data_IF_491042693479
#
_entry.id   IF_491042693479
#
_cell.length_a   1.000
_cell.length_b   1.000
_cell.length_c   1.000
_cell.angle_alpha   90.00
_cell.angle_beta   90.00
_cell.angle_gamma   90.00
#
_symmetry.space_group_name_H-M   'P 1'
#
loop_
_entity.id
_entity.type
_entity.pdbx_description
1 polymer ?
#
# COMPACT_ATOMS: atom_id res chain seq x y z
N UNK A 1 -2.77 -11.56 27.75
CA UNK A 1 -0.94 -11.67 27.78
C UNK A 1 -1.09 -10.12 27.52
N UNK A 2 0.24 -9.81 27.90
CA UNK A 2 0.60 -8.18 28.02
C UNK A 2 1.70 -7.72 27.23
N UNK A 3 1.74 -6.68 26.52
CA UNK A 3 2.33 -5.92 25.40
C UNK A 3 2.01 -4.06 25.86
N UNK A 4 2.97 -3.75 25.28
CA UNK A 4 3.11 -2.14 25.49
C UNK A 4 2.44 -1.43 24.84
N UNK A 5 2.35 -1.80 23.28
CA UNK A 5 1.30 -1.52 22.53
C UNK A 5 0.72 -2.69 21.63
N UNK A 6 -0.48 -2.56 21.41
CA UNK A 6 -1.44 -3.96 20.58
C UNK A 6 -2.14 -2.75 19.64
N UNK A 7 -1.73 -3.46 18.37
CA UNK A 7 -1.88 -2.63 17.29
C UNK A 7 -3.14 -3.55 16.28
N UNK A 8 -4.27 -2.48 16.06
CA UNK A 8 -5.60 -3.39 15.31
C UNK A 8 -5.41 -3.49 13.85
N UNK A 9 -5.23 -3.94 12.89
CA UNK A 9 -4.35 -4.17 11.49
C UNK A 9 -3.39 -4.17 10.99
N UNK A 10 -2.90 -5.71 10.09
CA UNK A 10 -1.69 -6.02 9.81
C UNK A 10 -1.36 -5.23 7.97
N UNK A 11 -1.75 -4.05 7.94
CA UNK A 11 -1.71 -3.34 6.72
C UNK A 11 -0.47 -2.63 6.98
N UNK A 12 -0.18 -1.80 5.71
CA UNK A 12 1.11 -0.58 5.66
C UNK A 12 1.02 0.02 7.36
N UNK A 13 0.13 0.91 7.40
CA UNK A 13 -0.05 1.76 8.33
C UNK A 13 0.17 0.92 10.00
N UNK A 14 -0.13 -0.47 10.23
CA UNK A 14 0.23 -0.89 11.73
C UNK A 14 1.40 -1.90 11.37
N UNK A 15 2.34 -2.47 10.30
CA UNK A 15 3.32 -2.53 10.38
C UNK A 15 4.41 -1.76 10.19
N UNK A 16 4.60 -0.47 9.77
CA UNK A 16 5.15 0.61 9.78
C UNK A 16 4.91 1.03 11.11
N UNK A 17 3.75 1.15 11.83
CA UNK A 17 3.80 1.88 13.88
C UNK A 17 4.92 0.56 14.52
N UNK A 18 4.14 -0.83 14.09
CA UNK A 18 4.91 -1.93 14.95
C UNK A 18 6.40 -1.68 14.42
N UNK A 19 7.07 -1.75 13.33
CA UNK A 19 8.14 -2.06 13.44
C UNK A 19 8.90 -0.34 13.91
N UNK A 20 8.83 0.42 14.11
CA UNK A 20 9.32 1.58 14.86
C UNK A 20 9.47 1.80 15.96
N UNK A 21 7.74 1.10 16.57
CA UNK A 21 7.96 1.22 18.15
C UNK A 21 8.86 -0.19 18.58
N UNK A 22 9.07 -1.11 17.59
CA UNK A 22 9.77 -2.34 18.33
C UNK A 22 11.17 -1.81 17.92
N UNK A 23 12.01 -1.18 17.10
CA UNK A 23 13.28 -0.75 16.96
C UNK A 23 13.54 0.03 18.40
N UNK A 24 12.49 0.28 19.63
CA UNK A 24 12.58 1.26 20.67
C UNK A 24 12.44 0.24 21.52
N UNK A 25 12.46 -0.60 21.05
CA UNK A 25 12.25 -1.86 22.51
C UNK A 25 10.40 -2.16 22.56
N UNK A 26 9.87 -1.66 22.65
CA UNK A 26 8.61 -2.01 22.67
C UNK A 26 8.01 -2.91 22.10
N UNK A 27 7.63 -4.39 23.23
CA UNK A 27 6.93 -5.27 23.19
C UNK A 27 5.31 -5.10 22.21
N UNK A 28 5.22 -4.78 21.00
CA UNK A 28 4.09 -4.74 20.14
C UNK A 28 3.39 -5.95 19.54
N UNK A 29 2.33 -6.48 19.91
CA UNK A 29 1.25 -7.00 19.24
C UNK A 29 0.34 -6.70 18.22
N UNK A 30 0.21 -7.28 16.86
CA UNK A 30 -0.87 -6.85 16.13
C UNK A 30 -1.41 -7.66 15.98
N UNK A 31 -2.92 -7.60 15.58
CA UNK A 31 -4.20 -8.07 15.23
C UNK A 31 -4.37 -8.37 14.24
N UNK A 32 -4.07 -8.93 13.28
CA UNK A 32 -4.70 -9.16 11.80
C UNK A 32 -5.70 -9.56 11.43
N UNK A 33 -7.00 -9.42 10.98
CA UNK A 33 -7.97 -10.26 9.64
C UNK A 33 -7.41 -11.05 8.69
N UNK A 34 -6.33 -10.74 8.26
CA UNK A 34 -5.76 -11.51 7.54
C UNK A 34 -4.84 -10.87 6.26
N UNK A 35 -5.56 -10.86 5.06
CA UNK A 35 -4.86 -10.05 3.48
C UNK A 35 -5.45 -9.08 3.93
N UNK A 36 -4.63 -8.33 3.07
CA UNK A 36 -5.29 -6.61 3.93
C UNK A 36 -4.58 -5.48 2.54
N UNK A 37 -4.97 -4.51 2.26
CA UNK A 37 -5.15 -3.73 0.71
C UNK A 37 -3.59 -3.62 0.07
N UNK A 38 -2.47 -4.24 0.68
CA UNK A 38 -1.38 -4.30 0.14
C UNK A 38 -1.52 -5.80 -0.92
N UNK A 39 -2.00 -6.43 -0.86
CA UNK A 39 -2.26 -7.44 -1.78
C UNK A 39 -3.14 -6.91 -2.89
N UNK A 40 -3.82 -5.58 -3.16
CA UNK A 40 -4.36 -4.94 -3.96
C UNK A 40 -3.70 -3.81 -4.71
N UNK A 41 -2.10 -3.51 -3.96
CA UNK A 41 -1.18 -2.33 -4.50
C UNK A 41 -0.51 -2.56 -5.90
N UNK A 42 -0.17 -1.87 -6.54
CA UNK A 42 0.40 -1.47 -7.52
C UNK A 42 1.78 -2.13 -7.05
N UNK A 43 2.17 -1.77 -6.37
CA UNK A 43 3.99 -2.13 -5.57
C UNK A 43 4.25 -0.59 -5.49
N UNK A 44 4.07 0.12 -6.59
CA UNK A 44 3.68 2.08 -6.00
C UNK A 44 2.97 2.68 -4.39
N UNK A 45 4.04 3.70 -3.92
CA UNK A 45 3.49 4.48 -3.22
C UNK A 45 3.03 5.95 -3.18
N UNK A 46 2.19 6.23 -3.08
CA UNK A 46 1.29 7.75 -3.44
C UNK A 46 1.45 8.37 -2.18
N UNK A 47 1.91 10.19 -2.03
CA UNK A 47 2.14 10.80 -1.38
C UNK A 47 1.18 12.08 -0.96
N UNK A 48 1.41 12.46 -2.07
CA UNK A 48 0.20 13.38 -2.66
C UNK A 48 0.58 13.85 -4.02
N UNK A 49 -0.40 13.41 -4.82
CA UNK A 49 -0.36 13.70 -6.33
C UNK A 49 -1.21 14.46 -6.80
N UNK A 50 -2.95 15.24 -6.24
CA UNK A 50 -3.43 16.78 -5.89
C UNK A 50 -4.08 16.52 -5.00
N UNK A 51 -4.09 18.41 -4.97
CA UNK A 51 -4.89 18.93 -4.19
C UNK A 51 -6.78 18.61 -4.35
N UNK A 52 -7.32 18.67 -2.86
CA UNK A 52 -8.97 18.26 -3.18
C UNK A 52 -9.69 19.48 -4.42
N UNK A 53 -8.80 20.36 -5.09
CA UNK A 53 -10.02 20.98 -5.91
C UNK A 53 -9.14 19.98 -6.87
N UNK A 54 -8.49 19.11 -7.02
CA UNK A 54 -8.21 18.47 -8.46
C UNK A 54 -6.64 18.88 -8.73
N UNK A 55 -6.31 20.25 -8.33
CA UNK A 55 -5.21 20.73 -8.70
C UNK A 55 -3.90 19.61 -8.67
N UNK A 56 -2.77 19.59 -9.56
CA UNK A 56 -1.52 18.20 -9.75
C UNK A 56 -0.56 19.03 -8.52
N UNK A 57 -0.59 17.76 -7.96
CA UNK A 57 1.16 18.19 -7.55
C UNK A 57 1.99 17.34 -7.58
N UNK A 58 2.98 18.47 -8.22
CA UNK A 58 4.27 17.37 -8.45
C UNK A 58 6.02 18.05 -7.38
N UNK A 59 5.44 18.81 -6.44
CA UNK A 59 6.45 18.87 -4.77
C UNK A 59 5.45 18.73 -3.92
N UNK A 60 5.38 17.64 -3.14
CA UNK A 60 4.22 17.38 -2.10
C UNK A 60 4.58 18.58 -0.76
N UNK A 61 5.95 18.86 -0.84
CA UNK A 61 6.23 19.62 0.60
C UNK A 61 5.50 21.14 0.26
N UNK A 62 5.06 21.44 -1.06
CA UNK A 62 5.39 23.00 -1.03
C UNK A 62 3.44 22.88 -0.98
N UNK A 63 2.96 21.86 -1.34
CA UNK A 63 1.26 22.02 -1.43
C UNK A 63 0.64 21.73 -0.11
N UNK A 64 1.99 21.44 0.90
CA UNK A 64 0.92 21.14 2.52
C UNK A 64 0.45 22.15 3.04
N UNK A 65 0.74 23.63 2.99
CA UNK A 65 -0.01 24.56 3.28
C UNK A 65 -1.10 25.34 2.75
N UNK A 66 -0.89 24.71 1.61
CA UNK A 66 -2.59 24.67 0.27
C UNK A 66 -3.33 24.15 0.70
N UNK A 67 -2.51 22.59 1.35
CA UNK A 67 -3.50 21.39 1.61
C UNK A 67 -4.31 21.54 2.72
N UNK A 68 -3.93 22.26 3.78
CA UNK A 68 -4.13 22.65 5.26
C UNK A 68 -4.99 23.67 4.88
N UNK A 69 -5.26 24.41 3.99
CA UNK A 69 -6.46 25.51 3.89
C UNK A 69 -7.56 24.90 3.53
N UNK A 70 -7.53 23.71 2.18
CA UNK A 70 -8.77 23.22 1.42
C UNK A 70 -9.31 22.13 2.28
N UNK A 71 -8.23 21.79 3.22
CA UNK A 71 -8.81 20.33 3.89
C UNK A 71 -8.01 20.11 5.64
N UNK A 72 -8.24 21.18 6.28
CA UNK A 72 -7.79 21.62 7.96
C UNK A 72 -7.99 19.90 8.55
N UNK A 73 -9.32 18.84 8.18
CA UNK A 73 -9.07 17.52 8.73
C UNK A 73 -8.25 16.41 8.16
N UNK A 74 -7.50 16.90 6.94
CA UNK A 74 -6.84 15.94 6.30
C UNK A 74 -5.96 15.52 7.39
N UNK A 75 -5.10 14.49 7.48
CA UNK A 75 -4.50 13.71 8.40
C UNK A 75 -2.95 14.71 8.08
N UNK A 76 -2.53 14.96 7.05
CA UNK A 76 -0.85 15.90 7.18
C UNK A 76 -1.31 17.46 7.84
N UNK A 77 -2.49 17.69 7.62
CA UNK A 77 -2.69 19.11 7.83
C UNK A 77 -2.99 18.99 9.09
N UNK A 78 -3.61 17.80 9.80
CA UNK A 78 -3.50 17.52 11.09
C UNK A 78 -2.18 17.54 12.24
N UNK A 79 -1.24 16.81 11.10
CA UNK A 79 -0.10 16.32 11.91
C UNK A 79 0.66 17.79 11.58
N UNK A 80 -0.07 18.46 10.90
CA UNK A 80 0.90 19.58 10.59
C UNK A 80 2.22 19.51 9.86
N UNK A 81 2.85 20.87 8.87
CA UNK A 81 3.62 20.69 7.65
C UNK A 81 5.09 20.13 8.57
N UNK A 82 5.63 20.83 9.62
CA UNK A 82 6.65 20.92 10.20
C UNK A 82 6.41 19.11 10.86
N UNK A 83 5.73 18.34 11.09
CA UNK A 83 5.95 17.40 11.33
C UNK A 83 6.38 16.55 9.96
N UNK A 84 5.11 16.78 9.28
CA UNK A 84 5.24 15.57 7.85
C UNK A 84 6.58 15.96 7.09
N UNK A 85 6.96 17.21 7.02
CA UNK A 85 8.43 17.26 6.87
C UNK A 85 9.54 16.61 6.88
N UNK A 86 9.33 16.87 8.68
CA UNK A 86 10.89 16.05 9.66
C UNK A 86 10.45 14.15 9.10
N UNK A 87 9.07 13.48 9.06
CA UNK A 87 9.08 12.01 8.75
C UNK A 87 9.26 11.38 7.81
N UNK A 88 8.92 12.70 6.49
CA UNK A 88 9.05 11.91 5.16
C UNK A 88 10.39 11.35 5.04
N UNK A 89 12.05 11.87 5.00
CA UNK A 89 13.32 11.02 5.19
C UNK A 89 13.27 10.01 6.06
N UNK A 90 11.97 9.76 7.37
CA UNK A 90 12.35 8.66 8.26
C UNK A 90 11.55 7.75 7.31
N UNK A 91 10.44 7.90 7.24
CA UNK A 91 9.58 6.70 6.13
C UNK A 91 10.60 6.17 4.78
N UNK A 92 11.20 6.60 3.98
CA UNK A 92 11.96 5.89 2.92
C UNK A 92 13.23 5.67 3.91
N UNK A 93 14.24 6.05 4.74
CA UNK A 93 15.14 5.36 5.76
C UNK A 93 14.45 3.86 6.21
N UNK A 94 12.82 4.31 6.39
CA UNK A 94 12.28 2.29 6.66
C UNK A 94 11.97 1.82 6.00
N UNK A 95 11.73 2.06 4.77
CA UNK A 95 11.28 1.09 3.98
C UNK A 95 13.35 0.11 3.57
N UNK A 96 14.30 1.26 3.16
CA UNK A 96 15.09 1.01 2.94
C UNK A 96 15.88 -0.22 4.14
N UNK A 97 15.61 0.18 5.52
CA UNK A 97 16.06 -0.76 6.74
C UNK A 97 15.36 -2.05 6.82
N UNK A 98 14.13 -2.29 5.80
CA UNK A 98 13.49 -2.65 5.62
C UNK A 98 13.43 -4.05 4.20
N UNK A 99 15.03 -3.75 3.81
CA UNK A 99 15.10 -4.19 2.21
C UNK A 99 14.03 -4.19 1.74
N UNK A 100 13.56 -2.87 1.32
CA UNK A 100 12.52 -2.71 0.45
C UNK A 100 13.14 -1.59 -0.53
N UNK A 101 13.79 -1.69 -1.40
CA UNK A 101 14.33 -0.67 -2.58
C UNK A 101 13.29 -0.09 -3.23
N UNK A 102 13.10 0.90 -3.49
CA UNK A 102 12.30 2.07 -3.98
C UNK A 102 12.79 3.32 -4.85
N UNK A 103 12.27 3.54 -5.93
CA UNK A 103 12.82 4.72 -7.19
C UNK A 103 11.82 5.95 -6.75
N UNK A 104 12.67 7.44 -6.60
CA UNK A 104 11.73 8.26 -6.23
C UNK A 104 12.23 8.76 -4.69
N UNK A 105 12.09 10.09 -4.37
CA UNK A 105 12.15 10.72 -3.09
C UNK A 105 10.76 11.39 -2.77
N UNK A 106 10.63 12.21 -1.25
CA UNK A 106 9.49 13.09 -1.09
C UNK A 106 10.01 13.94 -1.82
N UNK A 107 10.64 14.51 -2.44
CA UNK A 107 10.88 16.27 -2.99
C UNK A 107 10.23 16.31 -4.00
N UNK A 108 10.12 15.32 -4.93
CA UNK A 108 9.28 15.25 -6.18
C UNK A 108 8.65 14.08 -6.01
N UNK A 109 7.27 13.95 -6.75
CA UNK A 109 6.35 13.12 -7.69
C UNK A 109 7.33 12.87 -8.96
N UNK A 110 7.35 11.80 -9.31
CA UNK A 110 7.26 10.91 -10.43
C UNK A 110 6.04 10.26 -11.23
N UNK A 111 5.96 9.87 -12.26
CA UNK A 111 5.41 9.12 -12.87
C UNK A 111 5.61 7.77 -13.62
N UNK A 112 4.52 6.63 -13.03
CA UNK A 112 4.44 5.35 -13.29
C UNK A 112 3.77 4.92 -14.10
N UNK A 113 4.03 3.55 -14.80
CA UNK A 113 2.87 3.59 -16.00
C UNK A 113 1.98 2.34 -15.08
N UNK A 114 0.70 2.53 -15.91
CA UNK A 114 -0.14 1.60 -15.13
C UNK A 114 -0.69 0.62 -15.72
N UNK A 115 -1.55 -0.42 -15.64
CA UNK A 115 -1.38 -1.80 -16.52
C UNK A 115 -1.97 -1.97 -17.54
N UNK A 116 -2.46 -0.79 -17.85
CA UNK A 116 -2.88 0.54 -19.40
C UNK A 116 -2.01 1.28 -20.38
N UNK A 117 -0.94 1.08 -19.95
CA UNK A 117 0.33 2.04 -20.78
C UNK A 117 -0.25 3.67 -20.44
N UNK A 118 -1.03 3.83 -19.33
CA UNK A 118 -0.87 5.05 -19.12
C UNK A 118 -0.26 5.66 -18.01
N UNK A 119 0.12 6.85 -17.47
CA UNK A 119 1.35 7.55 -16.68
C UNK A 119 0.23 7.96 -15.46
N UNK A 120 0.79 7.46 -14.78
CA UNK A 120 0.65 8.38 -13.27
C UNK A 120 1.15 9.07 -12.16
N UNK A 121 1.05 9.79 -11.94
CA UNK A 121 1.80 11.19 -10.17
C UNK A 121 2.44 9.81 -8.98
N UNK A 122 2.88 9.22 -8.48
CA UNK A 122 3.68 9.05 -7.50
C UNK A 122 4.31 8.89 -7.15
N UNK A 123 5.07 8.89 -5.59
CA UNK A 123 6.20 8.95 -4.90
C UNK A 123 6.93 8.14 -5.01
N UNK A 124 6.62 7.12 -5.18
CA UNK A 124 7.73 5.62 -4.68
C UNK A 124 7.44 4.74 -5.17
N UNK A 125 8.25 3.98 -6.51
CA UNK A 125 7.78 3.18 -7.34
C UNK A 125 8.60 2.22 -7.30
N UNK A 126 8.52 0.51 -7.12
CA UNK A 126 9.61 -0.48 -7.83
C UNK A 126 10.66 -0.49 -8.38
N UNK A 127 11.65 -0.67 -7.96
CA UNK A 127 12.85 -0.51 -9.23
C UNK A 127 13.13 -1.62 -10.11
N UNK A 128 12.41 -2.43 -10.24
CA UNK A 128 11.66 -2.99 -11.85
C UNK A 128 10.20 -2.48 -12.60
N UNK A 129 10.06 -1.27 -11.99
CA UNK A 129 8.31 -0.74 -12.42
C UNK A 129 9.09 0.49 -13.76
N UNK A 130 7.80 0.76 -14.16
CA UNK A 130 8.21 1.76 -15.63
C UNK A 130 7.90 2.80 -15.23
N UNK A 131 8.62 4.01 -15.19
CA UNK A 131 8.48 5.70 -14.62
C UNK A 131 9.35 6.34 -15.58
N UNK A 132 8.61 7.56 -15.65
CA UNK A 132 9.28 8.40 -16.16
C UNK A 132 9.27 10.01 -14.97
N UNK A 133 10.47 10.41 -15.73
CA UNK A 133 10.50 11.63 -14.66
C UNK A 133 11.32 11.47 -13.75
N UNK A 134 12.36 10.52 -13.37
CA UNK A 134 13.54 10.26 -12.83
C UNK A 134 14.71 9.71 -13.33
N UNK A 135 15.72 9.84 -13.02
CA UNK A 135 17.13 10.07 -13.71
C UNK A 135 17.03 8.43 -14.26
N UNK A 136 17.41 8.13 -15.70
CA UNK A 136 17.37 6.75 -16.18
C UNK A 136 15.86 6.60 -15.95
N UNK A 137 15.07 7.08 -15.99
CA UNK A 137 13.28 6.02 -16.39
C UNK A 137 13.14 6.07 -18.03
N UNK A 138 14.43 5.39 -18.94
CA UNK A 138 14.37 4.77 -20.39
C UNK A 138 13.96 3.59 -20.17
N UNK A 139 12.57 2.84 -20.74
CA UNK A 139 11.84 1.89 -21.32
C UNK A 139 11.96 1.43 -22.19
N UNK A 140 12.87 2.01 -22.85
CA UNK A 140 13.43 1.59 -24.44
C UNK A 140 12.26 2.64 -25.41
N UNK A 141 12.59 2.45 -26.57
CA UNK A 141 12.39 3.36 -27.80
C UNK A 141 11.45 2.29 -28.30
N UNK A 142 11.56 1.18 -28.57
CA UNK A 142 11.18 -0.09 -29.21
C UNK A 142 11.22 -0.89 -28.26
N UNK A 143 9.93 -1.10 -27.49
CA UNK A 143 9.92 -1.70 -26.15
C UNK A 143 8.81 -3.16 -26.81
N UNK A 144 9.17 -4.65 -26.14
CA UNK A 144 8.59 -5.71 -26.16
C UNK A 144 7.25 -5.34 -25.43
N UNK A 145 5.86 -5.90 -25.31
CA UNK A 145 5.23 -5.91 -24.29
C UNK A 145 4.99 -7.46 -24.16
N UNK A 146 5.90 -8.10 -23.44
CA UNK A 146 5.51 -9.53 -23.51
C UNK A 146 4.28 -9.77 -22.32
N UNK A 147 3.04 -10.50 -22.93
CA UNK A 147 1.96 -10.55 -22.14
C UNK A 147 2.58 -12.39 -21.97
N UNK A 148 1.20 -12.68 -21.25
CA UNK A 148 1.00 -14.11 -21.33
C UNK A 148 -0.16 -15.13 -21.22
N UNK A 149 -0.23 -16.17 -22.50
CA UNK A 149 -0.99 -16.44 -23.08
C UNK A 149 -1.95 -17.07 -22.16
N UNK A 150 -3.47 -16.50 -22.52
CA UNK A 150 -4.56 -16.58 -21.30
C UNK A 150 -4.38 -16.16 -20.51
N UNK A 151 -3.57 -15.26 -20.01
CA UNK A 151 -3.59 -14.48 -18.57
C UNK A 151 -4.33 -13.40 -18.95
N UNK A 152 -5.57 -13.38 -18.13
CA UNK A 152 -6.58 -12.12 -17.79
C UNK A 152 -6.59 -10.95 -17.28
N UNK A 153 -5.25 -10.92 -16.99
CA UNK A 153 -5.25 -9.95 -15.84
C UNK A 153 -4.39 -8.90 -16.06
N UNK A 154 -3.96 -9.24 -17.24
CA UNK A 154 -2.62 -7.92 -18.24
C UNK A 154 -3.03 -8.21 -19.83
N UNK A 155 -3.21 -6.98 -20.39
CA UNK A 155 -3.74 -7.16 -21.59
C UNK A 155 -2.28 -6.27 -22.49
N UNK A 156 -1.55 -6.74 -23.44
CA UNK A 156 -0.12 -6.72 -23.62
C UNK A 156 -0.47 -5.92 -25.03
N UNK A 157 -1.16 -6.20 -25.88
CA UNK A 157 -2.12 -5.15 -26.91
C UNK A 157 -2.50 -3.70 -26.58
N UNK A 158 -3.44 -3.89 -25.55
CA UNK A 158 -3.84 -2.36 -24.89
C UNK A 158 -2.41 -1.35 -24.56
N UNK A 159 -1.71 -2.05 -23.76
CA UNK A 159 -0.36 -1.44 -23.42
C UNK A 159 0.35 -0.69 -24.43
N UNK A 160 0.85 -1.81 -25.78
CA UNK A 160 1.50 -1.80 -26.55
C UNK A 160 0.75 -0.62 -27.69
N UNK A 161 -0.96 -0.78 -27.95
CA UNK A 161 -1.52 0.42 -28.44
C UNK A 161 -1.67 1.83 -27.90
N UNK A 162 -1.02 1.48 -26.69
CA UNK A 162 -1.79 2.84 -25.97
C UNK A 162 0.03 3.66 -25.95
N UNK A 163 1.33 2.94 -26.07
CA UNK A 163 2.31 3.68 -26.59
C UNK A 163 2.78 3.57 -27.22
N UNK A 164 1.85 2.75 -28.91
CA UNK A 164 1.85 3.53 -30.01
C UNK A 164 1.36 4.85 -30.54
N UNK A 165 0.17 5.29 -29.58
CA UNK A 165 -0.55 6.42 -29.53
C UNK A 165 0.28 7.53 -28.99
N UNK A 166 0.97 7.49 -27.87
CA UNK A 166 2.19 7.93 -27.38
C UNK A 166 3.64 7.96 -28.56
N UNK A 167 3.29 7.45 -29.97
CA UNK A 167 4.68 7.75 -30.77
C UNK A 167 6.05 6.87 -30.39
N UNK A 168 5.83 5.89 -29.16
CA UNK A 168 6.65 4.58 -29.06
C UNK A 168 6.47 3.60 -29.94
N UNK A 169 7.60 2.82 -30.64
CA UNK A 169 7.87 1.68 -31.63
C UNK A 169 7.17 0.41 -30.66
N UNK A 170 6.48 0.26 -29.99
CA UNK A 170 6.15 -0.64 -29.05
C UNK A 170 5.60 -2.17 -29.54
N UNK A 171 5.66 -3.05 -29.42
CA UNK A 171 5.13 -4.21 -29.28
C UNK A 171 4.47 -4.86 -28.87
N UNK A 172 3.24 -5.92 -28.98
CA UNK A 172 3.12 -6.90 -28.34
C UNK A 172 3.01 -8.28 -28.60
N UNK A 173 3.54 -9.51 -27.80
CA UNK A 173 3.60 -10.73 -27.91
C UNK A 173 3.16 -11.09 -26.89
N UNK A 174 2.85 -12.13 -26.65
CA UNK A 174 2.12 -13.32 -25.57
C UNK A 174 3.45 -14.47 -25.39
N UNK A 175 3.69 -14.84 -24.30
CA UNK A 175 4.94 -16.15 -24.00
C UNK A 175 3.75 -17.51 -24.06
N UNK A 176 4.43 -18.50 -24.52
CA UNK A 176 3.63 -19.51 -24.98
C UNK A 176 4.64 -20.65 -23.60
N UNK A 177 4.62 -20.46 -22.76
CA UNK A 177 5.20 -21.20 -21.49
C UNK A 177 4.52 -22.68 -21.61
N UNK A 178 4.57 -24.09 -21.74
CA UNK A 178 4.07 -25.47 -21.35
C UNK A 178 4.07 -25.55 -19.46
N UNK A 179 4.86 -24.98 -19.07
CA UNK A 179 4.79 -25.06 -17.58
C UNK A 179 3.98 -24.78 -17.12
N UNK A 180 2.98 -23.49 -17.72
CA UNK A 180 2.05 -22.29 -17.47
C UNK A 180 0.41 -23.35 -17.33
N UNK A 181 0.29 -24.79 -18.59
CA UNK A 181 -0.48 -25.32 -18.87
C UNK A 181 -1.50 -25.97 -17.78
N UNK A 182 -0.63 -26.15 -16.61
CA UNK A 182 -1.69 -26.65 -15.24
C UNK A 182 -2.55 -25.39 -14.70
N UNK A 183 -1.53 -24.27 -14.71
CA UNK A 183 -2.19 -23.14 -13.92
C UNK A 183 -3.59 -22.89 -15.23
N UNK A 184 -3.20 -22.81 -16.35
CA UNK A 184 -4.41 -22.60 -17.64
C UNK A 184 -5.84 -23.06 -17.49
N UNK A 185 -5.50 -24.27 -17.06
CA UNK A 185 -6.76 -25.28 -16.77
C UNK A 185 -7.65 -24.79 -15.93
N UNK A 186 -7.29 -24.12 -14.45
CA UNK A 186 -8.38 -23.22 -14.03
C UNK A 186 -8.15 -21.82 -13.89
N UNK A 187 -9.09 -21.03 -14.84
CA UNK A 187 -8.71 -19.55 -15.30
C UNK A 187 -8.85 -18.64 -13.39
N UNK A 188 -9.22 -19.02 -12.43
CA UNK A 188 -9.49 -18.87 -10.99
C UNK A 188 -7.74 -19.07 -10.72
N UNK A 189 -6.91 -20.12 -10.94
CA UNK A 189 -5.94 -20.08 -10.61
C UNK A 189 -4.37 -18.99 -11.21
N UNK A 190 -5.05 -19.16 -12.55
CA UNK A 190 -4.46 -18.66 -13.14
C UNK A 190 -4.43 -17.31 -13.11
N UNK A 191 -3.20 -16.38 -12.00
CA UNK A 191 -3.43 -15.45 -11.30
C UNK A 191 -1.61 -15.02 -10.99
N UNK A 192 -1.44 -13.98 -11.16
CA UNK A 192 -0.11 -13.05 -11.25
C UNK A 192 0.52 -14.04 -10.34
N UNK A 193 0.42 -14.07 -9.15
CA UNK A 193 0.90 -14.77 -7.67
C UNK A 193 1.26 -15.89 -7.78
N UNK A 194 0.33 -17.40 -8.35
CA UNK A 194 0.47 -18.34 -8.86
C UNK A 194 1.12 -18.76 -10.07
N UNK A 195 1.16 -17.71 -11.27
CA UNK A 195 2.24 -17.39 -12.22
C UNK A 195 3.58 -17.82 -11.75
N UNK A 196 3.94 -16.32 -10.79
CA UNK A 196 5.44 -16.05 -9.94
C UNK A 196 5.59 -17.71 -9.18
N UNK A 197 4.93 -18.22 -8.51
CA UNK A 197 5.20 -19.56 -7.84
C UNK A 197 5.92 -20.51 -8.68
N UNK A 198 5.51 -20.63 -10.19
CA UNK A 198 5.89 -21.71 -11.46
C UNK A 198 7.54 -20.93 -11.84
N UNK A 199 6.81 -19.34 -12.50
CA UNK A 199 8.26 -19.16 -12.80
C UNK A 199 9.53 -18.83 -12.06
N UNK A 200 9.57 -18.54 -10.82
CA UNK A 200 10.82 -17.95 -10.25
C UNK A 200 11.05 -19.16 -9.43
N UNK A 201 10.97 -20.77 -9.92
CA UNK A 201 11.74 -21.74 -9.94
C UNK A 201 12.77 -21.74 -10.76
N UNK A 202 14.08 -22.38 -10.17
CA UNK A 202 15.48 -22.34 -10.91
C UNK A 202 15.41 -23.19 -12.32
N UNK A 203 14.33 -24.48 -12.20
CA UNK A 203 14.23 -25.23 -13.07
C UNK A 203 13.48 -24.84 -14.55
N UNK A 204 12.67 -23.59 -14.38
CA UNK A 204 11.93 -22.71 -15.22
C UNK A 204 12.52 -21.68 -16.20
N UNK A 205 13.81 -21.45 -15.10
CA UNK A 205 14.61 -20.32 -16.21
C UNK A 205 14.76 -20.28 -17.46
N UNK A 206 15.44 -21.31 -17.78
CA UNK A 206 15.94 -21.45 -19.01
C UNK A 206 14.73 -21.66 -20.42
N UNK A 207 13.71 -22.24 -19.95
CA UNK A 207 12.82 -22.01 -21.00
C UNK A 207 12.26 -20.60 -20.76
N UNK A 208 11.91 -20.01 -19.78
CA UNK A 208 11.87 -18.34 -19.60
C UNK A 208 12.74 -17.68 -20.63
N UNK A 209 14.25 -17.74 -20.56
CA UNK A 209 15.04 -16.97 -20.86
C UNK A 209 15.01 -17.37 -22.92
N UNK A 210 14.87 -18.34 -22.94
CA UNK A 210 14.53 -19.19 -24.36
C UNK A 210 13.51 -18.09 -25.28
N UNK A 211 12.18 -18.28 -24.63
CA UNK A 211 10.84 -17.49 -24.64
C UNK A 211 10.86 -16.54 -24.75
N UNK A 212 11.52 -15.90 -24.17
CA UNK A 212 11.51 -14.28 -23.92
C UNK A 212 13.07 -13.70 -25.33
N UNK A 213 14.00 -14.93 -25.36
CA UNK A 213 14.84 -14.05 -26.54
C UNK A 213 14.54 -14.25 -27.73
N UNK A 214 13.42 -15.14 -27.85
CA UNK A 214 12.85 -15.09 -29.34
C UNK A 214 11.82 -14.21 -29.70
N UNK A 215 11.00 -13.80 -28.54
CA UNK A 215 10.11 -12.77 -28.83
C UNK A 215 10.85 -11.42 -29.14
N UNK A 216 11.41 -11.44 -28.11
CA UNK A 216 12.33 -9.31 -27.73
C UNK A 216 13.47 -9.54 -29.21
N UNK A 217 13.34 -10.47 -30.15
CA UNK A 217 14.25 -10.70 -31.17
C UNK A 217 13.91 -8.90 -31.66
N UNK A 218 14.91 -7.63 -31.86
CA UNK A 218 14.83 -6.37 -32.88
C UNK A 218 13.96 -5.36 -31.45
N UNK A 219 13.58 -5.83 -30.38
CA UNK A 219 13.10 -4.98 -29.19
C UNK A 219 14.54 -4.67 -28.47
N UNK A 220 14.70 -3.49 -27.86
CA UNK A 220 15.70 -2.57 -26.71
C UNK A 220 15.28 -3.22 -25.07
N UNK A 221 13.69 -2.99 -25.07
CA UNK A 221 13.61 -3.81 -23.70
C UNK A 221 12.13 -4.30 -23.79
N UNK A 222 11.80 -5.30 -22.33
CA UNK A 222 10.73 -6.11 -22.19
C UNK A 222 10.18 -5.34 -21.13
N UNK A 223 8.76 -5.26 -21.41
CA UNK A 223 7.91 -5.32 -20.52
C UNK A 223 6.72 -5.90 -20.17
N UNK A 224 6.92 -6.78 -19.09
CA UNK A 224 5.62 -7.99 -19.09
C UNK A 224 5.41 -7.33 -17.45
N UNK A 225 4.11 -8.26 -17.39
CA UNK A 225 3.27 -8.29 -16.05
C UNK A 225 4.11 -9.02 -14.75
N UNK A 226 3.78 -8.09 -14.11
CA UNK A 226 4.39 -8.10 -12.35
C UNK A 226 4.11 -9.81 -11.92
N UNK A 227 4.54 -10.85 -12.25
CA UNK A 227 4.26 -12.10 -12.46
C UNK A 227 5.30 -13.10 -12.39
N UNK A 228 6.55 -12.37 -11.62
CA UNK A 228 7.82 -12.59 -11.13
C UNK A 228 8.39 -12.06 -9.81
N UNK A 229 9.67 -12.58 -9.51
CA UNK A 229 10.27 -12.52 -8.21
C UNK A 229 9.56 -12.21 -6.90
N UNK A 230 8.33 -13.18 -6.88
CA UNK A 230 7.20 -12.94 -5.48
C UNK A 230 8.16 -13.23 -4.22
N UNK A 231 9.40 -14.14 -4.43
CA UNK A 231 10.32 -14.77 -2.93
C UNK A 231 11.55 -13.81 -3.14
N UNK A 232 12.14 -13.42 -4.46
CA UNK A 232 12.93 -13.14 -4.38
C UNK A 232 13.09 -11.77 -5.31
N UNK A 233 13.30 -10.52 -5.50
CA UNK A 233 13.35 -9.43 -6.51
C UNK A 233 14.45 -9.47 -7.32
N UNK A 234 15.51 -10.09 -6.83
CA UNK A 234 16.80 -10.30 -7.78
C UNK A 234 16.42 -10.79 -9.02
N UNK A 235 15.49 -12.11 -9.23
CA UNK A 235 15.29 -12.77 -10.37
C UNK A 235 15.36 -12.30 -11.71
N UNK A 236 14.07 -11.09 -11.47
CA UNK A 236 13.81 -9.84 -13.03
C UNK A 236 15.32 -9.53 -13.15
N UNK A 237 16.57 -9.21 -12.08
CA UNK A 237 17.97 -8.39 -12.59
C UNK A 237 18.22 -9.88 -13.36
N UNK A 238 18.56 -10.70 -12.97
CA UNK A 238 19.06 -12.17 -13.48
C UNK A 238 18.46 -12.58 -14.94
N UNK A 239 17.24 -12.49 -14.95
CA UNK A 239 16.45 -12.51 -16.04
C UNK A 239 17.00 -11.45 -17.01
N UNK A 240 16.93 -10.08 -16.46
CA UNK A 240 17.67 -8.82 -17.16
C UNK A 240 19.38 -9.12 -17.73
N UNK A 241 19.97 -9.57 -16.78
CA UNK A 241 21.35 -10.15 -17.37
C UNK A 241 21.16 -11.42 -18.20
N UNK A 242 20.62 -12.35 -18.07
CA UNK A 242 20.35 -13.11 -19.24
C UNK A 242 20.57 -13.00 -20.53
N UNK A 243 19.02 -11.94 -20.75
CA UNK A 243 18.74 -11.48 -21.90
C UNK A 243 19.08 -10.55 -22.67
N UNK A 244 20.35 -9.91 -21.96
CA UNK A 244 21.35 -8.45 -22.19
C UNK A 244 19.82 -7.27 -22.55
N UNK A 245 19.15 -7.37 -22.11
CA UNK A 245 18.26 -6.57 -21.99
C UNK A 245 17.43 -6.04 -20.71
N UNK A 246 17.45 -4.46 -20.39
CA UNK A 246 16.34 -3.93 -19.39
C UNK A 246 14.90 -4.82 -19.10
N UNK A 247 14.68 -5.37 -18.22
CA UNK A 247 13.24 -5.96 -17.95
C UNK A 247 12.62 -4.80 -17.12
N UNK A 248 11.24 -4.69 -17.47
CA UNK A 248 10.66 -4.02 -16.21
C UNK A 248 8.93 -4.91 -16.62
N UNK A 249 8.22 -4.71 -14.78
CA UNK A 249 7.47 -5.04 -14.82
C UNK A 249 6.23 -4.14 -14.39
N UNK A 250 4.95 -4.42 -14.90
CA UNK A 250 3.93 -3.51 -15.32
C UNK A 250 2.87 -4.22 -13.64
N UNK A 251 2.45 -3.37 -12.79
CA UNK A 251 1.51 -4.41 -12.19
C UNK A 251 0.13 -4.84 -13.28
N UNK A 252 -0.46 -6.09 -12.04
CA UNK A 252 -1.76 -6.60 -12.63
C UNK A 252 -3.08 -6.36 -11.61
N UNK A 253 -4.11 -6.88 -12.31
CA UNK A 253 -4.85 -7.45 -11.04
C UNK A 253 -5.01 -7.82 -9.65
N UNK A 254 -5.32 -7.68 -8.92
CA UNK A 254 -5.35 -8.19 -7.61
C UNK A 254 -5.36 -9.89 -8.02
N UNK A 255 -4.09 -10.84 -7.13
CA UNK A 255 -3.74 -10.61 -5.89
C UNK A 255 -2.40 -10.07 -6.94
N UNK A 256 -1.60 -9.00 -6.32
CA UNK A 256 -0.10 -8.00 -6.25
C UNK A 256 0.95 -9.01 -5.95
N UNK A 257 1.96 -9.39 -7.04
CA UNK A 257 2.97 -9.80 -6.57
C UNK A 257 3.86 -8.80 -5.68
N UNK A 258 3.90 -7.25 -6.43
CA UNK A 258 4.48 -5.69 -6.11
C UNK A 258 4.35 -5.92 -4.53
N UNK A 259 2.66 -6.35 -4.30
CA UNK A 259 1.93 -5.81 -2.69
C UNK A 259 2.56 -6.56 -1.91
N UNK A 260 2.52 -8.13 -2.13
CA UNK A 260 2.87 -9.17 -1.27
C UNK A 260 4.23 -8.84 -0.55
N UNK A 261 5.50 -8.94 -1.83
CA UNK A 261 6.71 -8.41 -1.83
C UNK A 261 6.92 -7.41 -0.06
N UNK A 262 6.32 -6.31 -0.53
CA UNK A 262 5.73 -5.33 0.51
C UNK A 262 5.71 -5.71 1.44
N UNK A 263 4.46 -6.02 1.83
CA UNK A 263 3.78 -7.14 3.00
C UNK A 263 4.52 -8.10 3.83
N UNK A 264 5.49 -8.92 2.85
CA UNK A 264 6.54 -9.62 3.54
C UNK A 264 7.51 -9.34 4.04
N UNK A 265 8.02 -8.01 3.04
CA UNK A 265 9.30 -7.93 4.37
C UNK A 265 9.26 -6.56 5.37
N UNK A 266 7.89 -5.92 5.55
CA UNK A 266 8.06 -5.00 6.33
C UNK A 266 7.36 -6.24 7.53
N UNK A 267 6.56 -7.23 7.03
CA UNK A 267 6.46 -8.72 8.40
C UNK A 267 7.25 -9.10 8.68
N UNK A 268 8.31 -9.87 7.67
CA UNK A 268 9.44 -9.81 8.70
C UNK A 268 10.03 -9.24 9.20
N UNK A 269 10.44 -7.90 8.55
CA UNK A 269 11.27 -6.84 9.78
C UNK A 269 10.57 -6.66 11.06
N UNK A 270 9.44 -6.57 10.94
CA UNK A 270 8.10 -6.30 12.60
C UNK A 270 8.71 -7.99 13.23
N UNK A 271 8.78 -8.84 12.74
CA UNK A 271 8.97 -10.54 13.28
C UNK A 271 10.14 -10.25 13.57
N UNK A 272 11.43 -9.88 13.09
CA UNK A 272 13.11 -10.18 13.22
C UNK A 272 12.96 -9.10 14.70
N UNK A 273 12.11 -8.22 14.77
CA UNK A 273 12.71 -6.91 15.62
C UNK A 273 11.81 -7.90 17.26
N UNK A 274 11.32 -8.66 17.28
CA UNK A 274 11.09 -9.31 18.07
C UNK A 274 9.24 -9.03 18.38
N UNK A 275 8.70 -8.44 17.34
CA UNK A 275 7.17 -8.06 17.24
C UNK A 275 6.40 -9.06 16.81
N UNK A 276 4.99 -9.42 17.56
CA UNK A 276 4.04 -10.64 17.58
C UNK A 276 2.99 -10.49 16.46
N UNK A 277 2.96 -11.04 15.28
CA UNK A 277 1.54 -11.15 14.72
C UNK A 277 1.04 -11.86 14.85
N UNK A 278 -0.20 -11.56 14.88
CA UNK A 278 -1.58 -12.96 15.20
C UNK A 278 -2.43 -12.94 13.57
N UNK A 279 -2.04 -13.24 12.76
CA UNK A 279 -2.33 -13.74 11.50
C UNK A 279 -4.03 -14.65 11.50
N UNK A 280 -4.97 -13.85 10.13
CA UNK A 280 -6.19 -14.39 10.91
C UNK A 280 -7.42 -13.95 12.09
N UNK A 281 -7.12 -13.44 12.85
CA UNK A 281 -7.44 -13.44 13.96
C UNK A 281 -7.95 -11.61 14.07
N UNK A 282 -8.98 -11.48 14.49
CA UNK A 282 -10.15 -9.92 14.27
C UNK A 282 -9.75 -9.47 15.80
N UNK A 283 -10.42 -8.20 15.57
CA UNK A 283 -10.24 -8.07 17.11
C UNK A 283 -11.67 -7.36 16.92
N UNK A 284 -12.23 -8.15 18.30
CA UNK A 284 -13.89 -7.60 18.21
C UNK A 284 -14.51 -6.65 18.87
N UNK A 285 -14.14 -7.04 20.08
CA UNK A 285 -14.17 -5.41 21.35
C UNK A 285 -13.27 -5.10 21.53
N UNK A 286 -12.94 -3.80 22.14
CA UNK A 286 -11.71 -3.07 23.22
C UNK A 286 -12.65 -2.82 24.33
N UNK A 287 -12.18 -2.86 25.69
CA UNK A 287 -12.14 -2.32 27.22
C UNK A 287 -11.13 -1.30 27.45
N UNK A 288 -11.88 -0.15 27.25
CA UNK A 288 -11.08 0.66 27.80
C UNK A 288 -10.92 0.90 29.65
N UNK A 289 -9.96 0.96 30.14
CA UNK A 289 -9.32 1.78 31.32
C UNK A 289 -8.45 2.54 31.72
N UNK A 290 -8.53 3.27 32.79
CA UNK A 290 -7.69 3.97 33.60
C UNK A 290 -6.16 4.34 32.94
N UNK A 291 -5.69 3.08 32.76
CA UNK A 291 -4.03 2.98 32.70
C UNK A 291 -3.78 1.68 31.49
N UNK A 292 -4.54 0.87 31.10
CA UNK A 292 -4.88 -0.40 30.23
C UNK A 292 -5.97 -0.73 29.30
N UNK A 293 -5.42 -0.72 27.65
CA UNK A 293 -6.39 -0.97 27.11
C UNK A 293 -6.55 -2.67 26.80
N UNK A 294 -7.63 -3.17 26.94
CA UNK A 294 -8.09 -4.39 26.98
C UNK A 294 -8.21 -5.08 25.68
N UNK A 295 -8.11 -5.52 24.66
CA UNK A 295 -8.47 -6.08 23.65
C UNK A 295 -8.79 -7.68 23.17
N UNK A 296 -9.99 -7.41 22.81
CA UNK A 296 -10.33 -8.79 22.97
C UNK A 296 -10.47 -9.53 21.43
N UNK A 297 -10.43 -10.31 20.77
CA UNK A 297 -9.99 -11.00 19.92
C UNK A 297 -10.69 -12.23 19.46
N UNK A 298 -11.47 -12.35 18.02
CA UNK A 298 -12.02 -14.16 18.00
C UNK A 298 -11.44 -14.83 17.96
N UNK A 299 -10.20 -15.26 17.97
CA UNK A 299 -9.39 -16.30 18.41
C UNK A 299 -8.92 -16.94 19.89
N UNK A 300 -8.83 -15.45 20.64
CA UNK A 300 -8.67 -15.53 22.33
C UNK A 300 -9.73 -15.61 23.05
N UNK A 301 -10.93 -15.27 22.66
CA UNK A 301 -12.41 -15.44 23.44
C UNK A 301 -12.08 -14.25 24.63
N UNK A 302 -12.07 -15.26 25.86
CA UNK A 302 -12.16 -14.74 26.87
C UNK A 302 -10.56 -14.48 27.52
N UNK A 303 -9.53 -14.47 26.44
CA UNK A 303 -7.86 -14.00 27.42
C UNK A 303 -7.59 -12.85 26.35
N UNK A 304 -8.09 -11.25 26.95
CA UNK A 304 -7.47 -9.98 26.56
C UNK A 304 -6.40 -9.98 26.11
N UNK A 305 -5.77 -8.85 24.85
CA UNK A 305 -4.51 -8.41 24.91
C UNK A 305 -4.96 -7.62 25.53
N UNK A 306 -3.94 -7.16 26.58
CA UNK A 306 -3.52 -6.10 27.45
C UNK A 306 -2.42 -5.48 26.98
N UNK A 307 -2.42 -4.17 27.26
CA UNK A 307 -1.45 -2.86 26.37
C UNK A 307 -1.33 -1.73 27.36
N UNK A 308 -0.86 -0.93 27.75
CA UNK A 308 -0.50 0.58 28.23
C UNK A 308 -1.18 1.64 26.92
N UNK A 309 -0.87 1.32 25.61
CA UNK A 309 -1.59 1.95 24.88
C UNK A 309 -1.97 0.77 23.14
N UNK A 310 -3.27 1.42 22.96
CA UNK A 310 -3.51 0.53 21.50
C UNK A 310 -3.63 1.74 20.37
N UNK A 311 -3.36 1.10 19.24
CA UNK A 311 -3.35 1.95 17.73
C UNK A 311 -4.15 1.25 16.96
N UNK A 312 -5.42 2.02 16.79
CA UNK A 312 -6.55 1.51 15.29
C UNK A 312 -6.27 1.91 14.08
N UNK A 313 -5.05 0.62 13.38
CA UNK A 313 -5.09 0.32 11.59
C UNK A 313 -5.53 -0.42 10.94
N UNK A 314 -7.35 -0.25 11.04
CA UNK A 314 -7.99 -1.74 10.93
C UNK A 314 -8.24 -1.10 9.45
N UNK A 315 -8.20 -0.41 8.68
CA UNK A 315 -8.30 0.35 7.54
C UNK A 315 -10.19 0.73 7.26
N UNK A 316 -10.39 1.18 6.26
CA UNK A 316 -11.59 1.82 6.12
C UNK A 316 -12.66 0.70 5.54
N UNK A 317 -13.35 1.07 4.87
CA UNK A 317 -14.45 -0.02 4.14
C UNK A 317 -14.27 -1.47 3.55
N UNK A 318 -12.71 -1.19 2.87
CA UNK A 318 -12.10 -2.23 2.24
C UNK A 318 -11.97 -3.73 3.53
N UNK A 319 -11.10 -3.10 4.44
CA UNK A 319 -11.19 -3.88 5.77
C UNK A 319 -11.62 -3.94 6.51
N UNK A 320 -13.12 -3.93 6.64
CA UNK A 320 -14.36 -3.47 7.92
C UNK A 320 -13.44 -2.66 8.87
N UNK A 321 -12.60 -2.10 8.44
CA UNK A 321 -12.19 -1.08 9.87
C UNK A 321 -13.66 0.02 10.35
N UNK A 322 -14.03 0.16 9.21
CA UNK A 322 -15.29 1.17 8.95
C UNK A 322 -16.84 0.26 8.18
N UNK A 323 -17.90 -0.10 9.34
CA UNK A 323 -18.54 -0.75 8.51
C UNK A 323 -20.16 0.25 8.36
N UNK A 324 -20.31 0.14 7.32
CA UNK A 324 -21.78 0.73 6.98
C UNK A 324 -23.37 0.08 7.43
N UNK A 325 -24.05 1.01 8.01
CA UNK A 325 -25.22 0.60 8.15
C UNK A 325 -25.99 1.10 7.00
N UNK A 326 -27.18 1.48 7.07
CA UNK A 326 -28.77 2.19 6.19
C UNK A 326 -28.19 3.62 6.34
N UNK A 327 -28.45 4.05 7.54
CA UNK A 327 -28.18 5.43 8.01
C UNK A 327 -26.63 6.05 8.91
N UNK A 328 -25.88 4.89 9.06
CA UNK A 328 -24.70 5.07 9.85
C UNK A 328 -23.37 4.67 9.55
N UNK A 329 -22.19 5.20 9.95
CA UNK A 329 -21.03 4.08 9.97
C UNK A 329 -20.57 4.30 10.85
N UNK A 330 -20.02 3.00 11.28
CA UNK A 330 -19.42 2.96 12.86
C UNK A 330 -18.22 2.43 12.73
N UNK A 331 -17.45 2.58 13.42
CA UNK A 331 -16.46 1.76 14.04
C UNK A 331 -16.49 0.87 14.78
N UNK A 332 -16.12 -0.29 14.63
CA UNK A 332 -16.65 -1.90 15.25
C UNK A 332 -16.11 -2.37 16.51
N UNK A 333 -14.89 -1.32 16.98
CA UNK A 333 -14.13 -2.22 18.48
C UNK A 333 -13.90 -1.15 19.34
N UNK A 334 -14.30 -0.10 19.17
CA UNK A 334 -14.17 1.11 20.41
C UNK A 334 -15.21 1.51 20.29
N UNK A 335 -15.86 1.48 18.85
CA UNK A 335 -17.32 2.23 19.40
C UNK A 335 -16.64 4.15 18.90
N UNK A 336 -16.06 4.26 18.17
CA UNK A 336 -15.36 5.29 17.71
C UNK A 336 -16.37 6.57 16.94
N UNK A 337 -16.31 8.13 16.91
CA UNK A 337 -17.12 9.01 16.59
C UNK A 337 -16.40 9.03 15.41
N UNK A 338 -17.33 8.59 14.43
CA UNK A 338 -17.11 8.98 12.75
C UNK A 338 -17.75 9.93 11.99
N UNK A 339 -16.86 10.64 11.28
CA UNK A 339 -17.45 11.64 10.39
C UNK A 339 -18.07 10.84 8.94
N UNK A 340 -18.62 10.93 8.74
CA UNK A 340 -19.54 10.54 7.59
C UNK A 340 -20.82 11.96 7.14
N UNK A 341 -21.72 11.88 5.95
CA UNK A 341 -22.57 12.53 6.05
C UNK A 341 -24.06 11.96 6.11
N UNK A 342 -24.43 13.08 6.98
CA UNK A 342 -25.53 12.67 7.48
C UNK A 342 -27.17 11.69 6.43
N UNK A 343 -27.28 12.34 5.73
CA UNK A 343 -27.75 12.04 4.69
C UNK A 343 -27.18 10.76 3.18
N UNK A 344 -27.91 9.87 3.40
CA UNK A 344 -27.57 8.38 2.32
C UNK A 344 -27.50 8.74 1.06
N UNK A 345 -28.24 9.57 0.83
CA UNK A 345 -28.06 10.11 -0.81
C UNK A 345 -26.84 10.83 -0.96
N UNK A 346 -26.11 11.68 -0.13
CA UNK A 346 -24.43 12.59 -0.37
C UNK A 346 -23.65 11.08 -0.28
N UNK A 347 -23.80 9.57 0.09
CA UNK A 347 -22.55 9.23 0.29
C UNK A 347 -21.49 8.55 -0.49
N UNK A 348 -22.10 8.72 -2.23
CA UNK A 348 -21.74 8.71 -3.17
C UNK A 348 -22.34 9.80 -4.11
N UNK A 349 -21.57 9.79 -5.41
CA UNK A 349 -21.58 10.21 -6.83
C UNK A 349 -22.62 9.37 -7.53
N UNK A 350 -23.21 9.66 -8.53
CA UNK A 350 -23.56 8.84 -9.89
C UNK A 350 -22.29 8.21 -10.78
N UNK A 351 -21.70 9.35 -10.96
CA UNK A 351 -20.50 9.29 -11.81
C UNK A 351 -19.58 8.74 -11.27
N UNK A 352 -18.66 6.82 -11.12
CA UNK A 352 -18.14 6.31 -10.63
C UNK A 352 -16.36 7.19 -10.94
N UNK A 353 -16.22 7.98 -11.38
CA UNK A 353 -14.99 8.56 -11.92
C UNK A 353 -14.69 9.82 -10.98
N UNK A 354 -15.71 10.43 -11.06
CA UNK A 354 -15.58 11.49 -9.87
C UNK A 354 -14.90 11.32 -8.60
N UNK A 355 -14.47 12.32 -7.98
CA UNK A 355 -13.74 11.84 -6.21
C UNK A 355 -15.23 11.43 -5.55
N UNK A 356 -15.12 10.44 -4.70
CA UNK A 356 -16.36 10.04 -3.86
C UNK A 356 -16.30 10.31 -2.72
N UNK A 357 -17.51 10.83 -1.88
CA UNK A 357 -17.68 11.84 -0.35
C UNK A 357 -17.39 10.21 0.38
N UNK A 358 -18.04 9.31 0.25
CA UNK A 358 -17.79 8.00 1.35
C UNK A 358 -15.87 8.22 1.35
N UNK A 359 -15.43 8.16 0.66
CA UNK A 359 -13.70 8.03 0.58
C UNK A 359 -13.01 8.86 1.59
N UNK A 360 -13.68 10.02 2.42
CA UNK A 360 -13.13 11.09 3.23
C UNK A 360 -13.84 10.57 4.25
N UNK A 361 -14.62 9.44 4.28
CA UNK A 361 -15.21 8.96 5.81
C UNK A 361 -14.18 8.47 6.83
N UNK A 362 -14.23 8.84 7.68
CA UNK A 362 -13.37 8.27 8.99
C UNK A 362 -13.44 8.64 10.69
N UNK A 363 -12.25 7.56 11.44
CA UNK A 363 -12.55 8.20 12.53
C UNK A 363 -11.90 9.57 13.01
N UNK A 364 -12.72 10.31 13.65
CA UNK A 364 -12.69 12.06 14.18
C UNK A 364 -11.12 11.78 15.02
N UNK A 365 -10.48 12.60 15.05
CA UNK A 365 -8.98 12.77 16.01
C UNK A 365 -8.77 13.89 16.32
N UNK A 366 -7.60 14.26 17.07
CA UNK A 366 -7.50 15.58 17.40
C UNK A 366 -5.75 15.33 16.86
N UNK A 367 -5.21 16.88 17.00
CA UNK A 367 -3.70 17.13 16.41
C UNK A 367 -2.89 15.85 16.34
N UNK A 368 -3.24 14.76 17.65
CA UNK A 368 -1.90 14.13 17.99
C UNK A 368 -2.56 12.50 17.49
N UNK A 369 -3.70 12.63 16.63
CA UNK A 369 -4.57 11.04 15.85
C UNK A 369 -4.81 10.52 17.36
N UNK A 370 -5.34 11.14 18.12
CA UNK A 370 -6.02 10.41 19.35
C UNK A 370 -7.73 10.65 18.77
N UNK A 371 -8.47 9.18 18.87
CA UNK A 371 -9.88 9.15 18.26
C UNK A 371 -10.55 9.71 19.41
N UNK A 372 -12.11 10.12 18.98
CA UNK A 372 -13.24 10.49 19.83
C UNK A 372 -14.07 9.56 20.06
N UNK A 373 -13.98 9.25 21.19
CA UNK A 373 -15.49 8.50 21.78
C UNK A 373 -16.54 9.24 22.65
N UNK A 374 -17.48 9.65 22.50
CA UNK A 374 -18.69 10.46 22.83
C UNK A 374 -18.29 12.15 23.07
N UNK A 375 -17.35 12.65 21.74
CA UNK A 375 -16.62 13.81 21.74
C UNK A 375 -15.74 13.99 22.59
N UNK A 376 -14.77 12.93 23.46
CA UNK A 376 -13.68 13.53 24.31
C UNK A 376 -12.70 12.20 23.59
N UNK A 377 -11.63 13.00 23.58
CA UNK A 377 -10.36 12.60 23.25
C UNK A 377 -9.93 11.08 24.27
N UNK A 378 -9.49 10.17 23.62
CA UNK A 378 -8.71 9.10 24.17
C UNK A 378 -6.64 9.20 24.30
N UNK A 379 -6.47 9.58 25.27
CA UNK A 379 -4.87 9.87 25.40
C UNK A 379 -4.11 8.82 25.21
N UNK A 380 -4.49 7.47 25.44
CA UNK A 380 -3.82 6.33 25.22
C UNK A 380 -4.23 5.06 24.20
N UNK A 381 -5.27 5.82 23.19
CA UNK A 381 -5.88 5.40 22.13
C UNK A 381 -5.15 6.21 20.78
N UNK A 382 -5.23 5.26 19.77
CA UNK A 382 -4.61 6.63 18.40
C UNK A 382 -5.21 5.55 17.06
N UNK A 383 -5.30 6.23 16.15
CA UNK A 383 -5.82 5.99 14.75
C UNK A 383 -5.11 6.03 14.14
N UNK A 384 -4.52 5.40 12.90
CA UNK A 384 -3.32 5.45 11.82
C UNK A 384 -4.37 5.12 10.36
N UNK A 385 -3.51 5.60 9.38
CA UNK A 385 -3.95 4.61 8.03
C UNK A 385 -5.63 5.38 7.74
N UNK A 386 -5.77 4.68 6.54
CA UNK A 386 -7.49 4.59 5.97
C UNK A 386 -7.98 4.81 7.01
N UNK A 387 -8.17 4.60 8.39
CA UNK A 387 -9.44 4.29 8.91
C UNK A 387 -9.71 6.04 9.31
N UNK A 388 -8.48 7.26 9.20
CA UNK A 388 -9.02 8.42 9.56
C UNK A 388 -9.56 9.27 8.25
N UNK A 389 -10.06 10.09 8.80
CA UNK A 389 -11.24 11.11 8.32
C UNK A 389 -10.91 11.94 7.46
N UNK A 390 -11.43 12.76 6.33
CA UNK A 390 -11.14 14.14 5.84
C UNK A 390 -10.14 13.68 4.41
N UNK A 391 -9.78 12.77 3.82
CA UNK A 391 -8.81 12.22 2.71
C UNK A 391 -9.33 11.57 1.43
N UNK A 392 -9.48 11.75 0.57
CA UNK A 392 -9.90 10.98 -0.71
C UNK A 392 -8.00 10.19 -1.29
N UNK A 393 -8.04 8.88 -0.95
CA UNK A 393 -6.63 8.21 -1.38
C UNK A 393 -6.59 8.20 -2.73
N UNK A 394 -7.74 7.91 -3.48
CA UNK A 394 -7.64 7.65 -5.16
C UNK A 394 -7.62 8.98 -5.58
N UNK A 395 -8.36 10.25 -5.71
CA UNK A 395 -8.36 11.46 -5.75
C UNK A 395 -7.15 12.15 -5.30
N UNK A 396 -6.91 12.38 -4.10
CA UNK A 396 -5.96 13.19 -3.76
C UNK A 396 -4.25 12.41 -4.05
N UNK A 397 -4.58 10.94 -4.32
CA UNK A 397 -3.28 10.24 -4.58
C UNK A 397 -1.94 10.23 -3.27
N UNK A 398 -2.64 9.85 -2.30
CA UNK A 398 -2.24 10.09 -0.14
C UNK A 398 -2.41 8.73 0.15
N UNK A 399 -3.15 7.80 -0.10
CA UNK A 399 -3.48 6.89 1.06
C UNK A 399 -1.71 6.36 1.20
N UNK A 400 -1.09 5.81 0.29
CA UNK A 400 0.27 5.04 1.26
C UNK A 400 1.04 6.29 2.03
N UNK A 401 1.17 7.57 1.89
CA UNK A 401 1.67 9.10 2.58
C UNK A 401 1.12 8.85 4.20
N UNK A 402 -0.40 8.90 3.98
CA UNK A 402 -1.23 8.81 5.31
C UNK A 402 -1.07 8.08 5.90
N UNK A 403 -0.51 6.20 5.14
CA UNK A 403 -0.59 5.36 6.22
C UNK A 403 0.73 5.50 6.83
N UNK A 404 2.11 5.96 6.05
CA UNK A 404 3.31 5.81 6.22
C UNK A 404 3.56 6.54 7.72
N UNK A 405 3.22 8.21 7.35
CA UNK A 405 2.85 9.29 8.15
C UNK A 405 2.37 9.16 9.42
N UNK A 406 1.24 8.84 9.39
CA UNK A 406 0.56 8.80 10.67
C UNK A 406 0.77 7.67 11.67
N UNK A 407 1.21 6.66 11.04
CA UNK A 407 1.89 5.42 11.82
C UNK A 407 3.41 5.93 12.62
N UNK A 408 4.02 6.81 11.94
CA UNK A 408 5.56 7.31 12.68
C UNK A 408 5.45 7.96 13.50
N UNK A 409 4.20 9.11 13.01
CA UNK A 409 4.18 10.09 13.78
C UNK A 409 3.18 9.64 15.03
N UNK A 410 2.67 8.55 15.09
CA UNK A 410 1.93 7.89 16.59
C UNK A 410 3.08 7.18 17.44
N UNK A 411 3.61 6.63 16.43
CA UNK A 411 4.49 5.82 16.92
C UNK A 411 6.28 7.18 18.02
N UNK A 412 6.23 8.14 17.15
CA UNK A 412 7.04 8.99 17.82
C UNK A 412 6.49 9.63 19.29
N UNK A 413 5.10 9.64 19.19
CA UNK A 413 4.49 10.45 21.00
C UNK A 413 4.48 9.05 21.52
N UNK A 414 4.15 8.24 21.20
CA UNK A 414 4.12 6.53 22.31
C UNK A 414 5.49 6.68 22.97
N UNK A 415 6.62 6.49 22.01
CA UNK A 415 8.00 6.41 22.49
C UNK A 415 8.35 8.16 23.37
N UNK A 416 7.64 8.71 23.12
CA UNK A 416 8.14 10.14 24.32
C UNK A 416 7.13 10.50 25.46
N UNK A 417 6.38 9.54 25.65
CA UNK A 417 5.34 9.53 26.96
C UNK A 417 6.27 8.36 27.29
N UNK A 418 6.66 7.33 26.70
CA UNK A 418 7.15 6.11 27.38
C UNK A 418 8.41 6.30 28.49
N UNK A 419 9.28 7.67 27.80
CA UNK A 419 9.78 7.89 28.59
C UNK A 419 10.08 9.12 29.59
N UNK A 420 9.06 9.11 30.23
CA UNK A 420 8.28 10.43 31.16
C UNK A 420 7.75 8.87 32.42
#
# INVERSE_FOLDING_TARGET
MRYDVVIIGGGLAGLTCGIRLAEQGKRCAIVSAGQNALHFSSGALDLLSHLPDGQPVSQPLEALDELARQAPHHPYSRMGTAAVAALLPQVEALLERSTISLLGSYQQNHWRMTPLGKFRACWLSPVDGVTRGLPDSRFGDNPLIAGIEGFLDFQSRIVAGTLQAQGIAARSDDLKLPVLDRLRQNPSEFRAVNIARVLDRPENRAALVEELSLLANGNDAIIMPACLGLDSPEVVGELAEALGKPISLLPTLPPSVLGLRLHQALSQRFRQLGGMVMPGDRAVRAVLAAQEIAVHSHHHRDIPLRAKYAVLASGSFFSNGLVTQFDRVTEPVFGLDVRFAEQREGWSQQDVFVPQPYMQFGAIVDEHLHPRIGGETIGNLYAIGAVLEGFDPIAQGCGAGVSLLSALHVAEQILKEGNL
#
